data_IF_018936100398
#
_entry.id   IF_018936100398
#
_cell.length_a   1.000
_cell.length_b   1.000
_cell.length_c   1.000
_cell.angle_alpha   90.00
_cell.angle_beta   90.00
_cell.angle_gamma   90.00
#
_symmetry.space_group_name_H-M   'P 1'
#
loop_
_entity.id
_entity.type
_entity.pdbx_description
1 polymer ?
#
# COMPACT_ATOMS: atom_id res chain seq x y z
N UNK A 1 7.54 -5.56 -16.16
CA UNK A 1 7.34 -5.35 -14.75
C UNK A 1 7.61 -3.65 -13.66
N UNK A 2 6.31 -3.03 -14.60
CA UNK A 2 5.88 -1.74 -14.13
C UNK A 2 4.95 -1.14 -13.19
N UNK A 3 4.88 -1.17 -11.98
CA UNK A 3 3.76 -0.99 -11.39
C UNK A 3 3.65 -0.06 -10.18
N UNK A 4 5.15 0.44 -10.10
CA UNK A 4 5.74 1.36 -9.92
C UNK A 4 6.22 3.04 -10.28
N UNK A 5 6.64 2.48 -11.89
CA UNK A 5 7.23 3.39 -12.27
C UNK A 5 6.99 4.97 -12.64
N UNK A 6 5.76 5.33 -12.41
CA UNK A 6 5.12 6.61 -12.50
C UNK A 6 5.75 7.43 -11.60
N UNK A 7 6.21 6.76 -10.24
CA UNK A 7 6.81 7.57 -9.18
C UNK A 7 8.54 8.01 -9.18
N UNK A 8 9.10 9.01 -8.58
CA UNK A 8 10.41 9.00 -9.29
C UNK A 8 11.05 8.00 -7.99
N UNK A 9 12.20 8.24 -8.49
CA UNK A 9 13.03 7.11 -7.84
C UNK A 9 13.20 7.48 -6.19
N UNK A 10 13.17 8.84 -5.70
CA UNK A 10 13.46 8.83 -4.12
C UNK A 10 11.94 8.76 -3.83
N UNK A 11 11.46 7.85 -3.93
CA UNK A 11 10.19 7.84 -3.79
C UNK A 11 9.94 6.82 -2.65
N UNK A 12 9.77 6.84 -1.43
CA UNK A 12 9.36 6.40 0.01
C UNK A 12 8.94 5.20 -0.54
N UNK A 13 9.19 3.72 0.20
CA UNK A 13 8.67 2.16 -0.31
C UNK A 13 8.20 1.69 1.18
N UNK A 14 7.28 1.17 1.07
CA UNK A 14 7.12 0.49 2.31
C UNK A 14 6.30 -1.23 1.77
N UNK A 15 7.01 -2.15 1.78
CA UNK A 15 6.65 -3.27 1.55
C UNK A 15 6.57 -4.40 2.85
N UNK A 16 4.96 -5.00 2.72
CA UNK A 16 5.13 -5.86 3.63
C UNK A 16 4.84 -6.94 2.86
N UNK A 17 5.00 -8.29 3.79
CA UNK A 17 5.13 -9.69 3.24
C UNK A 17 3.59 -10.07 3.98
N UNK A 18 2.97 -10.87 3.29
CA UNK A 18 1.71 -11.82 3.60
C UNK A 18 2.50 -13.14 4.30
N UNK A 19 1.78 -13.46 5.05
CA UNK A 19 2.37 -14.92 5.83
C UNK A 19 1.75 -16.32 4.59
N UNK A 20 0.90 -16.21 3.73
CA UNK A 20 1.01 -17.01 2.98
C UNK A 20 0.20 -16.16 1.42
N UNK A 21 0.95 -16.66 0.16
CA UNK A 21 0.10 -15.48 -0.97
C UNK A 21 -1.36 -15.73 -1.19
N UNK A 22 -1.61 -14.68 -1.75
CA UNK A 22 -3.23 -13.97 -1.99
C UNK A 22 -3.48 -15.29 -2.96
N UNK A 23 -4.65 -15.69 -3.46
CA UNK A 23 -5.03 -16.65 -4.35
C UNK A 23 -5.01 -15.53 -5.33
N UNK A 24 -4.61 -16.14 -6.51
CA UNK A 24 -4.82 -14.90 -7.81
C UNK A 24 -6.09 -14.54 -8.36
N UNK A 25 -7.25 -14.97 -8.33
CA UNK A 25 -8.51 -14.54 -8.43
C UNK A 25 -9.20 -13.43 -7.52
N UNK A 26 -8.22 -13.47 -5.87
CA UNK A 26 -8.14 -11.59 -4.98
C UNK A 26 -7.40 -11.03 -5.38
N UNK A 27 -6.51 -11.22 -6.31
CA UNK A 27 -5.34 -10.38 -6.10
C UNK A 27 -6.15 -8.98 -6.89
N UNK A 28 -6.72 -8.73 -7.78
CA UNK A 28 -7.05 -7.88 -8.84
C UNK A 28 -8.13 -6.73 -7.69
N UNK A 29 -9.00 -7.62 -6.70
CA UNK A 29 -9.49 -6.78 -5.76
C UNK A 29 -9.10 -6.68 -4.59
N UNK A 30 -7.78 -7.12 -4.08
CA UNK A 30 -6.89 -6.80 -3.49
C UNK A 30 -6.09 -5.39 -3.44
N UNK A 31 -5.59 -4.84 -4.87
CA UNK A 31 -5.23 -3.72 -5.71
C UNK A 31 -6.28 -2.92 -6.12
N UNK A 32 -7.34 -3.14 -5.68
CA UNK A 32 -8.36 -2.49 -6.07
C UNK A 32 -8.82 -1.36 -4.72
N UNK A 33 -8.76 -2.31 -3.70
CA UNK A 33 -8.92 -1.58 -2.19
C UNK A 33 -7.29 -1.28 -1.89
N UNK A 34 -6.20 -1.24 -2.31
CA UNK A 34 -5.08 -0.51 -1.92
C UNK A 34 -5.04 0.34 -2.97
N UNK A 35 -5.23 0.52 -4.28
CA UNK A 35 -5.68 2.19 -5.23
C UNK A 35 -6.72 2.93 -4.20
N UNK A 36 -7.89 2.68 -3.64
CA UNK A 36 -8.97 3.61 -3.48
C UNK A 36 -8.09 3.98 -1.80
N UNK A 37 -7.10 2.83 -1.33
CA UNK A 37 -6.54 3.61 0.13
C UNK A 37 -5.37 4.81 -0.48
N UNK A 38 -5.10 4.62 -1.37
CA UNK A 38 -3.80 5.97 -1.76
C UNK A 38 -4.56 6.96 -2.27
N UNK A 39 -5.92 7.06 -2.88
CA UNK A 39 -6.45 8.19 -3.29
C UNK A 39 -6.97 9.01 -2.44
N UNK A 40 -7.20 8.47 -1.09
CA UNK A 40 -7.84 8.84 0.12
C UNK A 40 -6.83 9.24 1.45
N UNK A 41 -5.11 9.14 1.32
CA UNK A 41 -3.99 8.93 2.10
C UNK A 41 -3.34 10.23 1.93
N UNK A 42 -4.06 10.58 2.93
CA UNK A 42 -3.71 12.10 3.60
C UNK A 42 -2.43 12.32 4.82
N UNK A 43 -1.45 13.32 4.87
CA UNK A 43 -0.81 13.76 5.77
C UNK A 43 -0.92 15.09 6.31
N UNK A 44 -1.03 15.36 7.43
CA UNK A 44 -1.50 16.86 8.14
C UNK A 44 -3.02 18.02 7.08
N UNK A 45 -3.87 17.03 6.17
CA UNK A 45 -4.75 17.65 5.69
C UNK A 45 -4.47 17.82 4.33
N UNK A 46 -3.40 17.14 3.65
CA UNK A 46 -2.63 17.20 2.14
C UNK A 46 -2.70 16.06 1.78
N UNK A 47 -3.07 15.50 0.48
CA UNK A 47 -2.85 14.29 -0.33
C UNK A 47 -1.55 13.85 -0.86
N UNK A 48 -1.13 12.43 -0.41
CA UNK A 48 -0.05 11.69 -0.40
C UNK A 48 -0.36 11.48 -1.49
N UNK A 49 0.74 11.98 -2.85
CA UNK A 49 0.63 11.04 -4.54
C UNK A 49 1.25 10.06 -4.20
N UNK A 50 0.25 8.78 -4.13
CA UNK A 50 1.03 7.44 -2.92
C UNK A 50 0.58 6.38 -4.48
N UNK A 51 1.02 5.62 -4.58
CA UNK A 51 1.08 4.14 -5.63
C UNK A 51 1.40 2.76 -4.81
N UNK A 52 0.29 1.59 -5.02
CA UNK A 52 0.21 0.63 -4.81
C UNK A 52 0.57 -0.68 -5.07
N UNK A 53 0.82 -1.66 -4.98
CA UNK A 53 0.93 -3.01 -6.07
C UNK A 53 1.22 -4.25 -5.23
N UNK A 54 0.47 -5.18 -5.90
CA UNK A 54 1.04 -6.67 -5.18
C UNK A 54 1.41 -7.60 -5.58
N UNK A 55 2.77 -7.98 -5.61
CA UNK A 55 3.70 -8.75 -6.74
C UNK A 55 3.98 -9.57 -6.16
N UNK A 56 4.32 -10.42 -6.65
CA UNK A 56 3.96 -12.01 -6.84
C UNK A 56 2.83 -12.89 -6.08
N UNK A 57 1.66 -12.17 -5.91
CA UNK A 57 0.50 -12.36 -5.06
C UNK A 57 0.76 -12.48 -3.73
N UNK A 58 1.94 -11.81 -3.48
CA UNK A 58 2.47 -11.79 -1.87
C UNK A 58 2.85 -11.10 -1.04
N UNK A 59 3.43 -9.91 -1.62
CA UNK A 59 3.78 -8.59 -1.10
C UNK A 59 3.15 -7.45 -1.59
N UNK A 60 2.82 -7.04 -0.68
CA UNK A 60 1.85 -5.74 -0.99
C UNK A 60 2.66 -4.32 -0.38
N UNK A 61 2.90 -3.67 -1.37
CA UNK A 61 3.77 -2.36 -1.74
C UNK A 61 2.72 -1.50 -1.81
N UNK A 62 3.21 -0.04 -0.79
CA UNK A 62 2.98 1.12 -0.91
C UNK A 62 4.41 2.07 -1.12
N UNK A 63 3.95 2.76 -1.95
CA UNK A 63 5.03 3.66 -2.45
C UNK A 63 4.70 5.54 -2.24
N UNK A 64 4.91 5.86 -1.83
CA UNK A 64 4.73 7.50 -2.04
C UNK A 64 6.18 8.60 -2.33
N UNK A 65 5.70 9.63 -3.57
CA UNK A 65 6.15 10.80 -3.21
C UNK A 65 5.81 11.70 -2.54
N UNK A 66 7.29 11.61 -1.51
CA UNK A 66 7.27 12.60 -0.50
C UNK A 66 8.06 14.22 -1.09
N UNK A 67 8.04 14.55 -2.19
CA UNK A 67 8.11 15.79 -2.77
C UNK A 67 7.23 17.00 -2.27
N UNK A 68 6.12 16.80 -2.02
CA UNK A 68 4.72 17.70 -1.86
C UNK A 68 4.40 17.41 -0.37
N UNK A 69 4.08 16.45 0.29
CA UNK A 69 3.72 15.75 1.17
C UNK A 69 4.63 14.61 1.96
N UNK A 70 5.71 15.05 3.27
CA UNK A 70 5.71 13.70 3.67
C UNK A 70 4.76 12.96 4.35
N UNK A 71 5.09 11.14 4.20
CA UNK A 71 4.35 10.30 5.59
C UNK A 71 4.52 10.99 6.64
N UNK A 72 3.28 11.59 7.24
CA UNK A 72 3.34 11.68 8.82
C UNK A 72 3.50 10.28 9.82
N UNK A 73 3.90 10.78 10.79
CA UNK A 73 3.76 9.02 11.61
C UNK A 73 1.79 9.14 11.80
N UNK A 74 1.25 9.96 11.82
CA UNK A 74 -0.44 9.58 11.94
C UNK A 74 -1.09 9.11 10.61
N UNK A 75 0.00 9.42 9.41
CA UNK A 75 -0.51 8.81 8.34
C UNK A 75 -0.20 7.53 7.68
N UNK A 76 0.72 7.04 8.16
CA UNK A 76 1.52 5.66 8.77
C UNK A 76 0.86 4.85 9.47
N UNK A 77 0.10 5.13 10.69
CA UNK A 77 -0.76 4.48 11.66
C UNK A 77 -1.67 4.17 10.66
N UNK A 78 -2.57 5.08 9.72
CA UNK A 78 -3.46 4.90 8.98
C UNK A 78 -3.49 4.11 8.16
N UNK A 79 -2.04 3.82 7.18
CA UNK A 79 -1.67 2.59 6.48
C UNK A 79 -1.42 0.97 6.77
N UNK A 80 -0.78 1.78 8.27
CA UNK A 80 -1.15 0.41 9.03
C UNK A 80 -2.40 -0.18 9.59
N UNK A 81 -3.19 0.42 9.51
CA UNK A 81 -4.59 0.43 10.05
C UNK A 81 -5.35 0.03 8.96
N UNK A 82 -5.13 0.28 8.28
CA UNK A 82 -5.71 -0.14 6.71
C UNK A 82 -5.26 -1.10 5.94
N UNK A 83 -4.06 -1.97 6.12
CA UNK A 83 -3.29 -3.20 5.80
C UNK A 83 -4.00 -4.30 6.41
N UNK A 84 -3.63 -3.70 7.92
CA UNK A 84 -4.20 -5.13 8.92
C UNK A 84 -5.71 -5.30 8.61
N UNK A 85 -7.06 -4.18 8.30
CA UNK A 85 -7.88 -4.81 8.03
C UNK A 85 -7.90 -5.45 6.38
N UNK A 86 -6.97 -5.24 5.46
CA UNK A 86 -6.85 -5.56 4.09
C UNK A 86 -6.68 -7.24 4.44
N UNK A 87 -5.42 -7.54 5.33
CA UNK A 87 -5.31 -9.10 5.58
C UNK A 87 -6.03 -9.87 6.09
N UNK A 88 -7.45 -9.19 7.57
CA UNK A 88 -8.45 -9.50 8.00
C UNK A 88 -9.23 -9.87 6.74
N UNK A 89 -9.50 -9.23 6.05
CA UNK A 89 -10.74 -9.52 4.71
C UNK A 89 -10.38 -10.59 3.82
N UNK A 90 -8.78 -10.65 3.84
CA UNK A 90 -8.47 -12.02 3.00
C UNK A 90 -7.55 -13.22 4.02
N UNK A 91 -8.15 -12.73 5.07
CA UNK A 91 -7.62 -14.30 6.22
C UNK A 91 -6.02 -14.07 5.59
N UNK A 92 -5.28 -13.09 5.57
CA UNK A 92 -3.71 -13.09 5.59
C UNK A 92 -3.56 -12.28 6.59
N UNK A 93 -1.46 -12.45 7.00
CA UNK A 93 -1.26 -11.52 8.19
C UNK A 93 -0.06 -11.03 7.08
N UNK A 94 -0.22 -9.65 7.64
CA UNK A 94 0.95 -8.79 6.68
C UNK A 94 2.21 -8.18 7.44
N UNK A 95 2.02 -8.87 9.09
CA UNK A 95 2.98 -8.09 9.85
C UNK A 95 3.54 -9.56 10.77
N UNK A 96 3.84 -10.68 10.27
CA UNK A 96 4.37 -11.44 10.88
C UNK A 96 5.95 -11.88 10.38
#
# INVERSE_FOLDING_TARGET
MEIVNTLPAQARVWVYQADRPFAEEVVPEVEQHMRKFTQQWVSHNRALRAEAAVLENRFVVLAVDESQAGASGCSIDSSVAFLKKLGEVYERDLFD
#
